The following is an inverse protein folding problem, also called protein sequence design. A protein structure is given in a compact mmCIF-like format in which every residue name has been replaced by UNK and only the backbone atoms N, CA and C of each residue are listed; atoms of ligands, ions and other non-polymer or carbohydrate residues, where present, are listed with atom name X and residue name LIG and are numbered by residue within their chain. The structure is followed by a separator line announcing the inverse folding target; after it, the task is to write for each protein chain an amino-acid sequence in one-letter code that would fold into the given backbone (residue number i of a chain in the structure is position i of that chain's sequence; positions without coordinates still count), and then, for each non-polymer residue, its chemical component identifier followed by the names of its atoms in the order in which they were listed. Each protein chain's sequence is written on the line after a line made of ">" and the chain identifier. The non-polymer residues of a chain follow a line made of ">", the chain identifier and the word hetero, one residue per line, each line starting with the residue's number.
data_IF_390589531064
#
_entry.id   IF_390589531064
#
_cell.length_a   1.000
_cell.length_b   1.000
_cell.length_c   1.000
_cell.angle_alpha   90.00
_cell.angle_beta   90.00
_cell.angle_gamma   90.00
#
_symmetry.space_group_name_H-M   'P 1'
#
loop_
_entity.id
_entity.type
_entity.pdbx_description
1 polymer ?
#
# COMPACT_ATOMS: atom_id res chain seq x y z
N UNK A 1 6.12 -18.73 -16.24
CA UNK A 1 7.23 -18.17 -17.09
C UNK A 1 6.95 -16.58 -17.29
N UNK A 2 5.67 -16.60 -18.29
CA UNK A 2 5.16 -15.54 -18.93
C UNK A 2 4.79 -14.26 -17.68
N UNK A 3 4.02 -14.72 -16.69
CA UNK A 3 3.73 -13.54 -15.96
C UNK A 3 4.54 -13.07 -14.79
N UNK A 4 5.97 -13.35 -15.14
CA UNK A 4 7.32 -12.98 -14.05
C UNK A 4 8.10 -11.63 -14.91
N UNK A 5 7.55 -11.37 -16.15
CA UNK A 5 7.48 -10.23 -16.74
C UNK A 5 6.83 -9.16 -16.29
N UNK A 6 5.18 -9.06 -16.05
CA UNK A 6 4.17 -8.51 -15.77
C UNK A 6 4.67 -7.63 -14.24
N UNK A 7 5.24 -7.82 -13.60
CA UNK A 7 5.69 -7.18 -12.22
C UNK A 7 6.52 -5.91 -13.16
N UNK A 8 7.72 -6.24 -13.11
CA UNK A 8 8.58 -5.48 -13.97
C UNK A 8 8.06 -4.29 -14.92
N UNK A 9 7.28 -4.79 -15.73
CA UNK A 9 6.86 -3.94 -16.66
C UNK A 9 5.52 -2.68 -15.71
N UNK A 10 4.70 -3.87 -14.52
CA UNK A 10 3.84 -2.55 -13.91
C UNK A 10 4.53 -1.83 -13.25
N UNK A 11 6.00 -1.92 -12.36
CA UNK A 11 6.99 -0.75 -11.91
C UNK A 11 7.20 0.30 -13.27
N UNK A 12 7.85 -0.10 -14.14
CA UNK A 12 8.12 0.79 -15.45
C UNK A 12 6.79 1.52 -15.96
N UNK A 13 6.07 0.78 -16.13
CA UNK A 13 4.36 2.10 -15.97
C UNK A 13 4.41 2.48 -15.44
N UNK A 14 4.48 2.65 -13.54
CA UNK A 14 3.98 3.43 -12.29
C UNK A 14 5.34 4.46 -12.52
N UNK A 15 6.57 4.00 -13.07
CA UNK A 15 7.32 4.95 -13.21
C UNK A 15 7.38 6.28 -13.93
N UNK A 16 6.57 6.24 -15.14
CA UNK A 16 6.44 7.05 -16.14
C UNK A 16 5.28 8.20 -15.48
N UNK A 17 3.70 7.54 -14.97
CA UNK A 17 3.02 7.70 -13.80
C UNK A 17 3.57 8.74 -13.06
N UNK A 18 4.61 8.11 -12.18
CA UNK A 18 5.24 9.54 -11.56
C UNK A 18 6.26 10.35 -12.02
N UNK A 19 6.85 10.53 -13.34
CA UNK A 19 6.98 11.72 -13.97
C UNK A 19 5.98 12.85 -14.17
N UNK A 20 4.86 12.12 -14.03
CA UNK A 20 4.02 12.85 -14.80
C UNK A 20 2.74 13.94 -13.41
N UNK A 21 3.25 13.38 -12.20
CA UNK A 21 2.75 13.38 -11.15
C UNK A 21 2.74 15.10 -10.90
N UNK A 22 1.99 15.19 -10.45
CA UNK A 22 1.63 17.08 -9.66
C UNK A 22 2.05 17.39 -8.56
N UNK A 23 2.43 18.40 -7.88
CA UNK A 23 2.85 18.42 -6.21
C UNK A 23 1.00 18.47 -5.51
N UNK A 24 0.49 18.89 -5.72
CA UNK A 24 -1.28 18.94 -5.01
C UNK A 24 -1.39 17.84 -4.98
N UNK A 25 -1.47 16.59 -5.67
CA UNK A 25 -1.55 15.42 -5.31
C UNK A 25 -0.36 14.74 -4.77
N UNK A 26 0.68 15.22 -4.74
CA UNK A 26 1.37 14.50 -3.72
C UNK A 26 0.97 14.62 -2.39
N UNK A 27 0.70 15.94 -1.76
CA UNK A 27 -0.08 15.98 -0.40
C UNK A 27 -1.30 15.03 -0.14
N UNK A 28 -2.41 15.18 -1.12
CA UNK A 28 -3.49 14.42 -0.88
C UNK A 28 -3.22 13.20 -0.90
N UNK A 29 -2.42 12.62 -1.62
CA UNK A 29 -1.76 11.19 -1.64
C UNK A 29 -0.96 10.68 0.34
N UNK A 30 -0.27 11.34 0.61
CA UNK A 30 0.42 11.67 1.86
C UNK A 30 -0.51 11.51 2.58
N UNK A 31 -1.77 12.32 2.86
CA UNK A 31 -2.86 11.81 3.94
C UNK A 31 -3.52 10.69 3.88
N UNK A 32 -3.73 10.30 2.24
CA UNK A 32 -5.14 9.71 2.33
C UNK A 32 -4.17 8.20 2.61
N UNK A 33 -2.51 8.19 2.03
CA UNK A 33 -2.09 7.07 2.38
C UNK A 33 -1.61 7.06 4.07
N UNK A 34 -1.35 7.63 4.60
CA UNK A 34 -1.38 7.80 6.07
C UNK A 34 -2.64 7.44 6.63
N UNK A 35 -3.85 7.76 6.06
CA UNK A 35 -5.12 7.13 6.71
C UNK A 35 -5.62 5.37 6.27
N UNK A 36 -5.45 5.33 5.42
CA UNK A 36 -5.31 4.20 4.44
C UNK A 36 -4.37 3.10 5.77
N UNK A 37 -2.91 3.35 5.64
CA UNK A 37 -2.52 2.52 6.77
C UNK A 37 -2.73 2.45 8.07
N UNK A 38 -3.22 4.03 8.61
CA UNK A 38 -3.40 3.75 10.45
C UNK A 38 -4.84 3.15 10.78
N UNK A 39 -5.62 3.18 9.57
CA UNK A 39 -7.24 2.62 9.60
C UNK A 39 -7.35 1.47 9.58
N UNK A 40 -6.41 0.72 8.67
CA UNK A 40 -6.16 -0.73 8.23
C UNK A 40 -5.51 -1.69 9.12
N UNK A 41 -4.69 -0.99 9.31
CA UNK A 41 -3.37 -1.54 10.51
C UNK A 41 -4.63 -1.50 11.51
N UNK A 42 -5.31 -1.07 12.25
CA UNK A 42 -6.34 -0.21 13.34
C UNK A 42 -7.27 -1.66 13.64
N UNK A 43 -8.13 -1.59 12.32
CA UNK A 43 -8.86 -2.65 12.21
C UNK A 43 -8.32 -4.09 12.10
N UNK A 44 -6.96 -4.22 11.51
CA UNK A 44 -6.83 -5.71 11.47
C UNK A 44 -6.30 -6.16 13.09
N UNK A 45 -5.58 -5.01 13.89
CA UNK A 45 -5.77 -5.14 15.36
C UNK A 45 -7.13 -5.57 16.05
N UNK A 46 -7.64 -5.08 15.72
CA UNK A 46 -8.64 -5.20 16.60
C UNK A 46 -10.15 -6.38 15.94
N UNK A 47 -10.00 -6.83 14.86
CA UNK A 47 -10.29 -7.83 14.11
C UNK A 47 -9.77 -9.02 14.72
N UNK A 48 -8.98 -8.81 14.56
CA UNK A 48 -7.39 -9.86 15.06
C UNK A 48 -7.83 -10.65 16.58
N UNK A 49 -7.66 -9.43 17.66
CA UNK A 49 -8.23 -9.79 19.01
C UNK A 49 -9.38 -10.10 19.20
N UNK A 50 -10.45 -9.53 18.50
CA UNK A 50 -11.80 -10.50 18.61
C UNK A 50 -12.08 -11.32 17.99
N UNK A 51 -11.38 -11.91 17.33
CA UNK A 51 -11.80 -13.15 16.79
C UNK A 51 -10.82 -14.37 17.41
N UNK A 52 -9.68 -13.61 18.44
CA UNK A 52 -8.97 -14.39 19.23
C UNK A 52 -7.65 -15.33 18.24
N UNK A 53 -7.44 -14.68 17.29
CA UNK A 53 -6.44 -15.62 16.19
C UNK A 53 -5.29 -15.94 16.82
N UNK A 54 -5.15 -17.20 16.13
CA UNK A 54 -3.36 -17.53 16.87
C UNK A 54 -2.58 -16.56 16.54
N UNK A 55 -1.42 -16.83 17.31
CA UNK A 55 0.04 -15.41 17.48
C UNK A 55 0.32 -15.32 15.68
N UNK A 56 0.56 -16.55 15.07
CA UNK A 56 1.40 -16.36 13.73
C UNK A 56 0.05 -15.57 12.45
N UNK A 57 -1.10 -16.24 12.76
CA UNK A 57 -2.26 -15.64 11.79
C UNK A 57 -2.25 -14.03 12.27
N UNK A 58 -2.63 -14.09 13.51
CA UNK A 58 -2.61 -12.83 14.33
C UNK A 58 -2.06 -11.61 13.60
N UNK A 59 -0.18 -12.00 13.23
CA UNK A 59 0.72 -11.04 13.41
C UNK A 59 1.19 -11.13 11.58
N UNK A 60 0.65 -12.31 11.15
CA UNK A 60 0.40 -12.02 9.04
C UNK A 60 -0.66 -11.16 9.12
N UNK A 61 -1.86 -11.08 9.67
CA UNK A 61 -3.14 -10.43 9.23
C UNK A 61 -2.42 -9.14 9.38
N UNK A 62 -2.02 -8.42 10.46
CA UNK A 62 -1.55 -7.09 10.88
C UNK A 62 -0.41 -6.41 9.73
N UNK A 63 0.14 -7.15 9.74
CA UNK A 63 1.78 -7.09 8.65
C UNK A 63 0.57 -6.93 7.09
N UNK A 64 -0.12 -7.42 6.06
CA UNK A 64 -0.42 -7.66 5.02
C UNK A 64 -1.51 -6.87 5.32
N UNK A 65 -2.15 -6.31 5.84
CA UNK A 65 -3.32 -5.42 6.34
C UNK A 65 -2.29 -3.56 5.81
N UNK A 66 -0.96 -3.63 6.86
CA UNK A 66 -0.07 -2.56 6.74
C UNK A 66 0.79 -2.49 5.66
N UNK A 67 0.27 -3.36 4.48
CA UNK A 67 0.95 -3.04 3.36
C UNK A 67 0.96 -2.13 2.40
N UNK A 68 1.82 -1.91 1.61
CA UNK A 68 1.49 -0.20 0.74
C UNK A 68 0.43 -0.51 -0.26
N UNK A 69 -0.13 0.55 -0.59
CA UNK A 69 -1.16 0.42 -1.76
C UNK A 69 -0.68 -0.31 -3.03
N UNK A 70 -1.55 -1.15 -3.14
CA UNK A 70 -1.22 -2.71 -4.64
C UNK A 70 -1.02 -1.29 -5.73
N UNK A 71 -0.04 -1.68 -6.78
CA UNK A 71 0.03 -1.12 -8.28
C UNK A 71 -1.19 -1.66 -8.90
N UNK A 72 -1.57 -2.68 -8.80
CA UNK A 72 -2.51 -3.17 -9.37
C UNK A 72 -3.66 -2.14 -9.46
N UNK A 73 -4.18 -1.43 -8.62
CA UNK A 73 -5.53 -0.45 -8.17
C UNK A 73 -5.07 0.58 -8.83
N UNK A 74 -3.55 0.81 -9.69
CA UNK A 74 -2.98 1.89 -10.48
C UNK A 74 -3.21 1.40 -12.18
N UNK A 75 -3.12 -0.11 -12.52
CA UNK A 75 -3.48 -0.16 -13.68
C UNK A 75 -4.93 -0.49 -13.79
N UNK A 76 -5.34 -0.94 -12.73
CA UNK A 76 -7.62 -0.59 -12.67
C UNK A 76 -7.83 0.38 -13.01
N UNK A 77 -7.08 1.58 -12.47
CA UNK A 77 -7.02 3.54 -12.44
C UNK A 77 -7.43 3.35 -14.38
N UNK A 78 -6.13 3.21 -14.30
CA UNK A 78 -5.34 3.46 -15.71
C UNK A 78 -6.55 2.75 -16.81
N UNK A 79 -7.01 1.46 -16.43
CA UNK A 79 -7.92 0.64 -17.47
C UNK A 79 -9.40 1.42 -17.66
N UNK A 80 -9.39 1.85 -16.63
CA UNK A 80 -11.34 2.34 -16.38
C UNK A 80 -11.00 3.59 -16.89
N UNK A 81 -9.45 4.43 -16.40
CA UNK A 81 -9.68 6.13 -16.81
C UNK A 81 -10.10 6.96 -16.12
N UNK A 82 -9.69 6.01 -14.48
CA UNK A 82 -10.54 6.94 -13.29
C UNK A 82 -8.80 7.62 -12.57
N UNK A 83 -8.90 9.09 -12.76
CA UNK A 83 -7.54 9.41 -12.24
C UNK A 83 -6.42 8.69 -11.80
N UNK A 84 -5.56 8.13 -12.97
CA UNK A 84 -4.68 7.52 -12.50
C UNK A 84 -3.20 7.80 -12.03
N UNK A 85 -3.48 8.94 -12.11
CA UNK A 85 -2.17 9.98 -12.34
C UNK A 85 -1.79 9.89 -10.27
N UNK A 86 -3.61 10.27 -9.69
CA UNK A 86 -3.62 10.31 -8.09
C UNK A 86 -3.56 8.94 -7.74
N UNK A 87 -3.65 7.82 -8.25
CA UNK A 87 -3.40 6.26 -7.98
C UNK A 87 -2.06 5.95 -8.05
N UNK A 88 -1.43 6.42 -8.73
CA UNK A 88 -0.16 6.30 -8.84
C UNK A 88 0.39 7.13 -7.71
N UNK A 89 -0.02 7.52 -7.59
CA UNK A 89 0.52 9.06 -6.48
C UNK A 89 0.85 8.13 -5.25
N UNK A 90 -0.74 7.13 -5.06
CA UNK A 90 -0.86 6.68 -3.60
C UNK A 90 -0.09 5.58 -3.09
N UNK A 91 0.31 4.87 -4.80
CA UNK A 91 1.10 4.01 -4.77
C UNK A 91 2.43 3.97 -4.25
N UNK A 92 3.20 5.51 -4.71
CA UNK A 92 4.86 5.95 -4.37
C UNK A 92 4.49 6.33 -2.98
N UNK A 93 3.84 7.05 -2.64
CA UNK A 93 3.58 7.39 -1.38
C UNK A 93 3.74 6.51 -0.33
N UNK A 94 2.60 5.96 -0.46
CA UNK A 94 2.45 4.79 0.69
C UNK A 94 3.61 3.76 0.52
N UNK A 95 4.37 2.88 -0.42
CA UNK A 95 5.72 2.64 -0.54
C UNK A 95 6.87 3.47 -0.01
N UNK A 96 7.00 4.72 -0.32
CA UNK A 96 7.94 5.10 0.88
C UNK A 96 7.47 5.34 2.20
N UNK A 97 6.76 5.46 2.47
CA UNK A 97 6.09 5.37 4.15
C UNK A 97 5.94 4.28 4.60
N UNK A 98 5.97 2.99 3.98
CA UNK A 98 6.40 1.62 4.34
C UNK A 98 8.19 1.63 5.02
N UNK A 99 8.97 2.38 4.37
CA UNK A 99 10.15 2.35 4.64
C UNK A 99 10.40 2.06 6.16
N UNK A 100 9.57 3.62 7.07
CA UNK A 100 9.24 3.67 8.23
C UNK A 100 8.28 2.70 9.13
N UNK A 101 6.95 2.06 7.92
CA UNK A 101 5.73 1.86 8.27
C UNK A 101 6.30 0.04 9.07
N UNK A 102 6.94 -0.53 8.21
CA UNK A 102 7.11 -2.14 8.28
C UNK A 102 8.06 -1.77 9.13
N UNK A 103 9.34 -1.53 9.43
CA UNK A 103 9.89 -2.31 11.12
C UNK A 103 9.48 -1.77 12.27
N UNK A 104 8.07 -0.97 11.81
CA UNK A 104 7.58 -0.36 13.58
C UNK A 104 6.38 -1.59 13.75
N UNK A 105 6.05 -2.02 12.41
CA UNK A 105 4.71 -2.89 12.62
C UNK A 105 5.42 -4.12 12.96
N UNK A 106 6.84 -4.66 12.01
CA UNK A 106 7.60 -6.20 12.99
C UNK A 106 7.97 -5.78 14.09
N UNK A 107 8.44 -4.72 14.42
CA UNK A 107 8.42 -4.44 16.06
C UNK A 107 7.42 -4.28 16.90
N UNK A 108 6.04 -4.24 16.69
CA UNK A 108 4.92 -4.47 17.66
C UNK A 108 4.53 -6.04 17.17
N UNK A 109 4.85 -6.78 16.10
CA UNK A 109 3.99 -7.82 16.26
C UNK A 109 5.33 -9.53 16.46
N UNK A 110 6.67 -8.89 16.34
CA UNK A 110 7.68 -10.06 16.88
C UNK A 110 8.21 -9.64 18.17
N UNK A 111 7.52 -8.62 19.10
CA UNK A 111 7.69 -8.44 20.38
C UNK A 111 6.11 -9.01 21.16
#
# INVERSE_FOLDING_TARGET
>A
LVGGIGIPIMLITLGVAVARLKPANIVNAIWLSAAKIAICTGIAILVGAFFDLPDVAYSVLILQMSAPVAVTSYLLAERFKVDADAVAGLVVVSTVMTIGVAPLVLSFVLV
#
